data_IF_567727489764
#
_entry.id   IF_567727489764
#
_cell.length_a   1.000
_cell.length_b   1.000
_cell.length_c   1.000
_cell.angle_alpha   90.00
_cell.angle_beta   90.00
_cell.angle_gamma   90.00
#
_symmetry.space_group_name_H-M   'P 1'
#
loop_
_entity.id
_entity.type
_entity.pdbx_description
1 polymer ?
#
# COMPACT_ATOMS: atom_id res chain seq x y z
N UNK A 1 -16.18 5.51 -9.23
CA UNK A 1 -16.67 5.66 -7.94
C UNK A 1 -15.16 6.00 -7.08
N UNK A 2 -14.54 6.66 -6.79
CA UNK A 2 -13.22 6.66 -5.82
C UNK A 2 -13.22 7.87 -5.60
N UNK A 3 -13.51 9.63 -5.89
CA UNK A 3 -13.27 10.54 -5.84
C UNK A 3 -13.30 10.68 -3.69
N UNK A 4 -14.43 10.22 -3.72
CA UNK A 4 -15.02 11.17 -2.64
C UNK A 4 -13.59 10.80 -1.30
N UNK A 5 -12.29 9.42 -1.96
CA UNK A 5 -11.80 9.43 -1.14
C UNK A 5 -10.94 10.97 -0.97
N UNK A 6 -11.50 11.86 -1.68
CA UNK A 6 -10.45 13.09 -1.96
C UNK A 6 -11.02 13.60 -0.37
N UNK A 7 -12.09 13.81 -0.25
CA UNK A 7 -12.38 14.81 0.68
C UNK A 7 -12.56 14.10 2.42
N UNK A 8 -12.09 12.97 2.77
CA UNK A 8 -11.68 12.95 3.59
C UNK A 8 -10.20 13.50 4.41
N UNK A 9 -10.40 13.52 5.52
CA UNK A 9 -9.31 14.66 5.79
C UNK A 9 -8.85 13.27 7.25
N UNK A 10 -7.31 13.45 7.12
CA UNK A 10 -6.07 12.81 7.62
C UNK A 10 -5.57 13.61 8.67
N UNK A 11 -5.55 13.45 9.87
CA UNK A 11 -4.73 14.60 10.76
C UNK A 11 -4.66 16.24 9.89
N UNK A 12 -6.15 16.12 9.62
CA UNK A 12 -6.33 17.68 9.30
C UNK A 12 -6.06 18.31 7.93
N UNK A 13 -4.89 16.95 7.56
CA UNK A 13 -4.77 16.93 5.79
C UNK A 13 -5.80 16.11 4.37
N UNK A 14 -5.91 16.78 3.64
CA UNK A 14 -6.20 15.59 2.70
C UNK A 14 -5.47 15.10 1.91
N UNK A 15 -5.99 13.54 1.52
CA UNK A 15 -5.00 13.14 0.86
C UNK A 15 -4.71 13.41 -0.66
N UNK A 16 -3.46 12.72 -1.28
CA UNK A 16 -3.42 13.02 -2.72
C UNK A 16 -4.55 11.40 -2.76
N UNK A 17 -4.85 11.78 -3.85
CA UNK A 17 -5.84 10.45 -4.68
C UNK A 17 -5.97 10.12 -6.02
N UNK A 18 -5.28 9.15 -6.70
CA UNK A 18 -5.03 8.98 -8.28
C UNK A 18 -5.81 7.45 -8.54
N UNK A 19 -6.90 7.72 -9.14
CA UNK A 19 -7.26 6.59 -9.78
C UNK A 19 -7.36 6.15 -11.03
N UNK A 20 -6.75 4.69 -10.87
CA UNK A 20 -6.11 4.23 -12.06
C UNK A 20 -6.96 3.55 -12.94
N UNK A 21 -7.29 3.94 -14.07
CA UNK A 21 -7.70 3.51 -15.44
C UNK A 21 -7.53 1.88 -16.11
N UNK A 22 -6.32 1.76 -16.17
CA UNK A 22 -6.08 0.51 -16.09
C UNK A 22 -6.63 -0.67 -15.51
N UNK A 23 -7.03 -1.70 -16.75
CA UNK A 23 -7.74 -2.67 -16.46
C UNK A 23 -6.76 -3.90 -15.02
N UNK A 24 -7.20 -3.81 -14.32
CA UNK A 24 -6.72 -4.87 -13.19
C UNK A 24 -7.11 -6.07 -13.33
N UNK A 25 -6.09 -7.01 -13.93
CA UNK A 25 -6.02 -8.52 -14.21
C UNK A 25 -6.58 -9.15 -13.05
N UNK A 26 -7.87 -9.88 -13.29
CA UNK A 26 -8.35 -10.78 -11.94
C UNK A 26 -7.86 -12.13 -12.05
N UNK A 27 -8.05 -13.08 -10.68
CA UNK A 27 -7.45 -14.59 -10.85
C UNK A 27 -6.18 -15.01 -11.15
N UNK A 28 -5.07 -13.87 -11.12
CA UNK A 28 -3.46 -13.85 -10.79
C UNK A 28 -3.16 -13.95 -9.47
N UNK A 29 -2.50 -14.98 -9.37
CA UNK A 29 -1.56 -14.88 -7.96
C UNK A 29 -0.01 -14.75 -7.91
N UNK A 30 0.37 -14.01 -7.38
CA UNK A 30 1.61 -13.37 -7.04
C UNK A 30 2.27 -14.83 -6.71
N UNK A 31 3.59 -15.64 -7.50
CA UNK A 31 4.55 -16.63 -7.00
C UNK A 31 4.91 -16.40 -5.64
N UNK A 32 5.18 -17.45 -5.54
CA UNK A 32 6.16 -17.22 -3.83
C UNK A 32 7.83 -16.84 -4.23
N UNK A 33 8.16 -17.06 -5.33
CA UNK A 33 9.53 -16.13 -5.86
C UNK A 33 8.92 -14.98 -6.34
N UNK A 34 8.10 -14.62 -6.31
CA UNK A 34 8.25 -13.01 -6.86
C UNK A 34 7.59 -12.30 -5.55
N UNK A 35 7.29 -12.26 -4.34
CA UNK A 35 6.60 -12.03 -3.37
C UNK A 35 7.97 -12.17 -2.27
N UNK A 36 8.80 -12.51 -2.68
CA UNK A 36 9.94 -12.80 -1.81
C UNK A 36 10.47 -11.48 -1.91
N UNK A 37 10.87 -10.57 -2.78
CA UNK A 37 11.97 -9.68 -2.76
C UNK A 37 11.06 -8.52 -2.55
N UNK A 38 9.36 -8.32 -1.97
CA UNK A 38 8.42 -7.49 -1.79
C UNK A 38 8.66 -7.67 -0.23
N UNK A 39 8.84 -8.97 0.56
CA UNK A 39 9.02 -9.68 1.90
C UNK A 39 9.99 -9.10 2.19
N UNK A 40 11.27 -8.75 1.76
CA UNK A 40 11.91 -8.62 2.82
C UNK A 40 12.35 -7.17 2.85
N UNK A 41 11.34 -6.32 1.87
CA UNK A 41 11.35 -4.93 2.28
C UNK A 41 10.11 -4.48 3.18
N UNK A 42 9.40 -5.38 3.35
CA UNK A 42 8.01 -5.29 4.00
C UNK A 42 8.23 -5.63 5.85
N UNK A 43 8.29 -4.61 6.71
CA UNK A 43 8.87 -4.33 7.74
C UNK A 43 7.59 -5.19 8.91
N UNK A 44 7.59 -6.01 9.74
CA UNK A 44 6.36 -6.49 10.17
C UNK A 44 6.51 -6.17 11.73
N UNK A 45 5.95 -5.50 12.40
CA UNK A 45 6.09 -5.26 13.37
C UNK A 45 4.38 -6.06 14.74
N UNK A 46 5.71 -6.30 15.37
CA UNK A 46 4.41 -7.70 16.62
C UNK A 46 3.33 -6.64 17.05
N UNK A 47 3.40 -5.12 17.24
CA UNK A 47 2.81 -4.52 18.04
C UNK A 47 1.39 -4.23 16.98
N UNK A 48 1.81 -4.52 15.58
CA UNK A 48 0.54 -4.11 14.71
C UNK A 48 -0.03 -5.33 14.53
N UNK A 49 -1.53 -5.56 13.49
CA UNK A 49 -2.39 -6.75 13.58
C UNK A 49 -1.25 -7.24 12.18
N UNK A 50 -2.29 -8.37 12.08
CA UNK A 50 -1.55 -9.78 11.04
C UNK A 50 -1.28 -8.71 9.59
N UNK A 51 -2.01 -7.79 9.07
CA UNK A 51 -2.22 -7.22 7.84
C UNK A 51 -1.37 -6.00 7.76
N UNK A 52 -1.07 -5.72 8.75
CA UNK A 52 0.01 -4.29 8.54
C UNK A 52 0.85 -4.20 8.72
N UNK A 53 1.63 -3.13 8.43
CA UNK A 53 3.19 -3.45 8.29
C UNK A 53 3.93 -1.97 9.24
N UNK A 54 4.73 -1.75 8.56
CA UNK A 54 5.39 -0.75 8.99
C UNK A 54 6.14 0.09 8.23
N UNK A 55 5.72 0.94 7.55
CA UNK A 55 6.31 1.28 6.30
C UNK A 55 7.62 2.67 6.68
N UNK A 56 8.78 2.20 6.71
CA UNK A 56 10.14 3.06 6.41
C UNK A 56 10.15 3.95 5.02
N UNK A 57 10.48 5.40 5.31
CA UNK A 57 10.60 5.77 4.04
C UNK A 57 11.85 5.47 3.45
N UNK A 58 12.09 5.15 2.02
CA UNK A 58 13.55 5.06 1.54
C UNK A 58 14.14 6.68 1.66
N UNK A 59 15.07 6.70 2.40
CA UNK A 59 15.93 7.75 2.30
C UNK A 59 16.61 8.00 1.25
N UNK A 60 15.92 8.78 0.14
CA UNK A 60 17.12 9.05 -1.07
C UNK A 60 17.74 10.55 -0.70
N UNK A 61 18.72 10.60 0.32
CA UNK A 61 19.45 12.48 0.29
C UNK A 61 19.20 12.71 -0.84
#
# INVERSE_FOLDING_TARGET
MVKWAETMLWKGIHPIVEASTATYEKGISVTKKAMRAIEKRLERDSELPKWDILIKPIVAF
#
